data_IF_661108388468
#
_entry.id   IF_661108388468
#
_cell.length_a   1.000
_cell.length_b   1.000
_cell.length_c   1.000
_cell.angle_alpha   90.00
_cell.angle_beta   90.00
_cell.angle_gamma   90.00
#
_symmetry.space_group_name_H-M   'P 1'
#
loop_
_entity.id
_entity.type
_entity.pdbx_description
1 polymer ?
#
# COMPACT_ATOMS: atom_id res chain seq x y z
N UNK A 1 -21.95 -15.32 34.10
CA UNK A 1 -22.35 -15.76 32.86
C UNK A 1 -21.12 -15.39 31.96
N UNK A 2 -21.65 -15.87 30.94
CA UNK A 2 -20.40 -16.06 29.56
C UNK A 2 -20.95 -15.57 28.69
N UNK A 3 -20.33 -14.46 28.13
CA UNK A 3 -20.74 -13.86 26.98
C UNK A 3 -20.55 -15.09 25.24
N UNK A 4 -21.45 -15.52 24.53
CA UNK A 4 -21.49 -16.18 23.42
C UNK A 4 -19.88 -15.39 22.20
N UNK A 5 -19.63 -16.40 22.28
CA UNK A 5 -18.56 -16.92 21.02
C UNK A 5 -18.88 -15.89 19.59
N UNK A 6 -18.19 -15.18 19.06
CA UNK A 6 -18.66 -15.07 18.05
C UNK A 6 -17.97 -15.12 16.74
N UNK A 7 -19.47 -15.69 15.46
CA UNK A 7 -18.49 -16.43 14.72
C UNK A 7 -19.33 -15.65 13.00
N UNK A 8 -18.17 -15.45 12.62
CA UNK A 8 -17.74 -14.23 11.63
C UNK A 8 -18.54 -15.28 9.90
N UNK A 9 -19.49 -14.69 9.87
CA UNK A 9 -20.20 -15.48 8.50
C UNK A 9 -18.95 -15.17 7.15
N UNK A 10 -19.46 -15.73 5.70
CA UNK A 10 -18.53 -15.70 4.77
C UNK A 10 -18.45 -14.22 4.19
N UNK A 11 -19.46 -13.46 4.57
CA UNK A 11 -19.38 -11.95 4.06
C UNK A 11 -19.31 -10.47 5.17
N UNK A 12 -18.81 -11.14 6.13
CA UNK A 12 -17.91 -9.81 7.35
C UNK A 12 -17.10 -10.69 7.84
N UNK A 13 -16.15 -9.99 7.93
CA UNK A 13 -14.59 -10.11 8.64
C UNK A 13 -14.83 -10.27 10.45
N UNK A 14 -13.95 -10.67 10.72
CA UNK A 14 -14.06 -10.71 12.49
C UNK A 14 -13.26 -9.34 12.50
N UNK A 15 -14.04 -8.53 13.57
CA UNK A 15 -13.59 -7.59 14.17
C UNK A 15 -12.24 -7.72 14.84
N UNK A 16 -11.72 -6.50 14.19
CA UNK A 16 -10.01 -6.67 14.70
C UNK A 16 -9.62 -7.11 16.18
N UNK A 17 -10.48 -6.29 17.00
CA UNK A 17 -10.32 -6.77 18.20
C UNK A 17 -10.68 -7.84 18.92
N UNK A 18 -11.41 -9.06 18.10
CA UNK A 18 -11.70 -10.44 18.49
C UNK A 18 -10.93 -11.25 17.77
N UNK A 19 -9.63 -10.41 16.90
CA UNK A 19 -8.56 -11.84 16.36
C UNK A 19 -6.89 -11.51 17.70
N UNK A 20 -7.27 -12.94 18.01
CA UNK A 20 -6.08 -13.21 18.92
C UNK A 20 -4.70 -12.93 18.86
N UNK A 21 -4.62 -12.88 16.93
CA UNK A 21 -3.35 -12.76 16.66
C UNK A 21 -2.73 -10.83 16.62
N UNK A 22 -4.22 -9.90 17.34
CA UNK A 22 -3.90 -8.56 17.00
C UNK A 22 -3.18 -8.40 18.48
N UNK A 23 -3.44 -9.32 19.36
CA UNK A 23 -2.50 -9.06 20.82
C UNK A 23 -1.19 -10.04 20.57
N UNK A 24 -0.81 -10.76 19.36
CA UNK A 24 0.45 -11.19 19.45
C UNK A 24 1.85 -10.02 19.83
N UNK A 25 2.69 -10.31 20.84
CA UNK A 25 3.71 -9.56 20.91
C UNK A 25 5.31 -10.26 20.83
N UNK A 26 5.01 -11.18 19.96
CA UNK A 26 6.09 -12.23 19.36
C UNK A 26 6.67 -10.96 18.86
N UNK A 27 8.47 -10.78 18.71
CA UNK A 27 9.15 -10.09 18.32
C UNK A 27 9.39 -10.24 16.88
N UNK A 28 9.12 -11.58 16.10
CA UNK A 28 8.94 -11.75 14.86
C UNK A 28 7.51 -10.67 14.27
N UNK A 29 6.29 -10.70 14.97
CA UNK A 29 5.25 -10.21 13.94
C UNK A 29 5.67 -8.36 14.52
N UNK A 30 6.34 -7.93 15.51
CA UNK A 30 6.73 -6.60 15.74
C UNK A 30 7.67 -6.16 14.54
N UNK A 31 8.53 -7.37 14.36
CA UNK A 31 9.49 -7.04 12.69
C UNK A 31 8.78 -7.18 11.70
N UNK A 32 7.97 -7.93 11.58
CA UNK A 32 7.12 -7.98 10.17
C UNK A 32 6.13 -6.53 9.87
N UNK A 33 5.77 -5.88 11.02
CA UNK A 33 4.89 -4.55 11.52
C UNK A 33 5.76 -3.82 11.24
N UNK A 34 6.85 -3.39 11.44
CA UNK A 34 7.64 -2.26 11.20
C UNK A 34 8.25 -2.44 10.02
N UNK A 35 8.70 -3.85 9.10
CA UNK A 35 8.85 -3.43 7.75
C UNK A 35 7.91 -2.91 6.80
N UNK A 36 6.58 -3.44 7.53
CA UNK A 36 5.32 -3.41 6.59
C UNK A 36 5.71 -1.51 6.77
N UNK A 37 5.58 -1.14 7.43
CA UNK A 37 5.49 0.06 8.15
C UNK A 37 6.40 0.82 7.57
N UNK A 38 7.84 0.66 7.30
CA UNK A 38 8.87 1.38 6.59
C UNK A 38 8.58 0.76 4.78
N UNK A 39 7.78 -0.15 4.60
CA UNK A 39 7.57 -0.03 3.07
C UNK A 39 5.98 1.05 2.86
N UNK A 40 4.97 1.38 3.95
CA UNK A 40 4.46 2.01 3.51
C UNK A 40 4.81 3.45 3.61
N UNK A 41 5.67 4.23 4.57
CA UNK A 41 6.07 5.14 4.93
C UNK A 41 6.89 5.29 3.37
N UNK A 42 7.92 4.77 3.62
CA UNK A 42 8.43 5.14 1.81
C UNK A 42 8.12 5.23 0.49
N UNK A 43 6.63 3.96 0.38
CA UNK A 43 5.46 4.58 -0.66
C UNK A 43 5.06 5.91 -0.45
N UNK A 44 4.43 6.11 0.63
CA UNK A 44 4.01 7.58 1.07
C UNK A 44 4.78 8.85 0.87
N UNK A 45 6.32 8.76 1.15
CA UNK A 45 6.92 9.93 1.00
C UNK A 45 7.08 9.50 -0.82
N UNK A 46 7.28 9.11 -1.59
CA UNK A 46 7.63 8.66 -3.09
C UNK A 46 6.23 9.51 -4.00
N UNK A 47 5.40 8.80 -3.05
CA UNK A 47 3.90 9.10 -3.46
C UNK A 47 3.83 10.85 -3.28
N UNK A 48 4.00 11.61 -2.12
CA UNK A 48 3.79 12.87 -2.01
C UNK A 48 5.02 13.93 -2.58
N UNK A 49 6.29 13.39 -2.58
CA UNK A 49 7.54 14.41 -2.96
C UNK A 49 6.59 14.79 -4.70
N UNK A 50 6.06 13.27 -5.73
CA UNK A 50 5.21 14.00 -6.96
C UNK A 50 4.43 14.83 -6.56
N UNK A 51 3.32 14.41 -5.66
CA UNK A 51 2.19 14.91 -5.98
C UNK A 51 2.37 16.81 -5.21
N UNK A 52 2.69 16.87 -4.72
CA UNK A 52 3.67 18.06 -3.94
C UNK A 52 4.56 18.87 -4.66
N UNK A 53 4.98 18.46 -6.08
CA UNK A 53 5.49 19.54 -6.96
C UNK A 53 4.76 20.35 -7.46
N UNK A 54 4.98 22.00 -7.47
CA UNK A 54 4.32 22.98 -8.48
C UNK A 54 4.25 22.76 -9.58
N UNK A 55 5.70 22.31 -10.07
CA UNK A 55 5.66 22.16 -11.40
C UNK A 55 5.43 20.91 -12.53
N UNK A 56 4.76 20.10 -11.82
CA UNK A 56 4.36 18.54 -12.33
C UNK A 56 2.71 18.98 -13.01
N UNK A 57 2.97 18.18 -13.72
CA UNK A 57 1.90 18.67 -15.45
C UNK A 57 1.69 17.01 -15.96
N UNK A 58 0.49 16.56 -15.01
CA UNK A 58 0.35 14.91 -15.09
C UNK A 58 -0.08 14.11 -14.19
N UNK A 59 -0.66 12.79 -14.53
CA UNK A 59 -0.99 11.78 -13.62
C UNK A 59 0.31 11.29 -12.86
N UNK A 60 0.18 11.14 -11.90
CA UNK A 60 1.26 10.13 -10.63
C UNK A 60 1.10 8.52 -10.60
N UNK A 61 3.04 8.38 -11.76
CA UNK A 61 2.64 7.32 -11.94
C UNK A 61 3.80 7.05 -10.94
N UNK A 62 3.55 6.29 -9.81
CA UNK A 62 4.75 5.64 -8.96
C UNK A 62 5.72 4.47 -9.69
N UNK A 63 5.38 4.11 -10.61
CA UNK A 63 6.43 3.02 -11.80
C UNK A 63 7.04 3.44 -11.96
N UNK A 64 8.62 2.97 -12.26
CA UNK A 64 9.99 3.72 -12.96
C UNK A 64 9.73 3.64 -14.53
N UNK A 65 8.61 2.58 -14.79
CA UNK A 65 8.21 2.85 -16.58
C UNK A 65 7.61 3.97 -16.97
N UNK A 66 6.51 4.73 -15.90
CA UNK A 66 6.01 5.77 -15.97
C UNK A 66 6.76 7.45 -16.33
N UNK A 67 8.06 6.82 -15.38
CA UNK A 67 8.98 8.02 -14.65
C UNK A 67 9.84 8.18 -16.41
N UNK A 68 10.53 6.82 -16.87
CA UNK A 68 11.40 7.13 -18.31
C UNK A 68 10.00 7.27 -19.59
N UNK A 69 8.88 7.11 -19.31
CA UNK A 69 7.83 7.66 -20.40
C UNK A 69 7.92 9.33 -20.28
N UNK A 70 7.44 9.86 -19.12
CA UNK A 70 7.68 11.35 -18.66
C UNK A 70 8.96 11.70 -19.16
N UNK A 71 10.13 10.93 -19.00
CA UNK A 71 11.74 11.89 -19.55
C UNK A 71 11.40 11.41 -20.94
N UNK A 72 11.12 11.03 -21.76
CA UNK A 72 10.88 10.77 -23.17
C UNK A 72 11.92 9.79 -23.58
N UNK A 73 12.05 8.76 -22.42
CA UNK A 73 13.22 7.83 -22.34
C UNK A 73 12.78 6.75 -22.68
N UNK A 74 11.57 6.26 -23.18
CA UNK A 74 10.94 4.98 -23.34
C UNK A 74 10.07 5.48 -24.72
N UNK A 75 10.69 4.37 -25.99
CA UNK A 75 9.99 4.62 -26.91
C UNK A 75 8.87 4.16 -27.11
N UNK A 76 7.64 4.38 -27.21
CA UNK A 76 6.14 4.43 -27.34
C UNK A 76 5.59 4.03 -29.09
N UNK A 77 6.90 4.21 -29.90
CA UNK A 77 5.96 4.40 -31.23
C UNK A 77 5.32 3.27 -32.11
N UNK A 78 5.13 1.95 -31.59
CA UNK A 78 3.94 1.21 -31.94
C UNK A 78 3.03 0.72 -30.89
N UNK A 79 2.60 1.61 -29.71
CA UNK A 79 1.44 1.49 -28.73
C UNK A 79 0.68 2.03 -28.52
N UNK A 80 -0.45 1.47 -29.71
CA UNK A 80 -1.88 2.57 -30.03
C UNK A 80 -3.19 1.83 -29.81
N UNK A 81 -2.96 0.62 -28.86
CA UNK A 81 -4.04 -0.23 -28.18
C UNK A 81 -4.12 0.06 -26.86
N UNK A 82 -4.88 0.59 -26.11
CA UNK A 82 -5.54 1.00 -24.74
C UNK A 82 -6.13 -0.35 -24.69
#
# INVERSE_FOLDING_TARGET
MSFSKYKPPRLATLPSTLDPAEYDISPETQQAQAERLAIRSRLKREYLLQYNDPSRRGLIILDKKGKLIREGKLDRTFNISY
#
